data_IF_019735513752
#
_entry.id   IF_019735513752
#
_cell.length_a   1.000
_cell.length_b   1.000
_cell.length_c   1.000
_cell.angle_alpha   90.00
_cell.angle_beta   90.00
_cell.angle_gamma   90.00
#
_symmetry.space_group_name_H-M   'P 1'
#
loop_
_entity.id
_entity.type
_entity.pdbx_description
1 polymer ?
#
# COMPACT_ATOMS: atom_id res chain seq x y z
N UNK A 1 13.54 4.13 -10.83
CA UNK A 1 11.69 4.20 -11.01
C UNK A 1 11.42 2.86 -12.20
N UNK A 2 12.46 2.76 -12.99
CA UNK A 2 12.48 1.81 -14.01
C UNK A 2 11.47 0.32 -14.04
N UNK A 3 11.67 0.11 -12.60
CA UNK A 3 11.64 -1.18 -12.47
C UNK A 3 9.85 -1.31 -11.44
N UNK A 4 9.99 0.09 -11.16
CA UNK A 4 8.40 0.88 -10.86
C UNK A 4 7.36 0.33 -12.13
N UNK A 5 8.30 1.08 -13.08
CA UNK A 5 7.20 1.22 -14.31
C UNK A 5 6.93 -0.20 -14.95
N UNK A 6 7.78 -0.92 -14.65
CA UNK A 6 7.38 -2.43 -15.00
C UNK A 6 6.26 -3.27 -13.90
N UNK A 7 6.10 -2.59 -12.74
CA UNK A 7 5.16 -3.06 -11.48
C UNK A 7 3.95 -2.61 -12.89
N UNK A 8 4.27 -1.15 -12.93
CA UNK A 8 2.48 -0.20 -13.45
C UNK A 8 2.45 -1.03 -14.52
N UNK A 9 3.11 -1.98 -15.62
CA UNK A 9 3.34 -2.25 -16.91
C UNK A 9 2.34 -4.19 -16.52
N UNK A 10 2.88 -4.61 -15.27
CA UNK A 10 2.94 -5.99 -15.34
C UNK A 10 1.20 -6.31 -15.38
N UNK A 11 1.32 -7.24 -16.24
CA UNK A 11 -0.17 -8.10 -16.48
C UNK A 11 -1.21 -8.75 -15.38
N UNK A 12 -0.65 -9.12 -14.25
CA UNK A 12 -1.02 -9.60 -13.04
C UNK A 12 -1.09 -8.51 -12.21
N UNK A 13 -0.56 -7.40 -12.22
CA UNK A 13 -0.09 -6.01 -11.30
C UNK A 13 -2.21 -5.69 -12.02
N UNK A 14 -2.12 -5.23 -12.81
CA UNK A 14 -3.30 -5.04 -13.88
C UNK A 14 -4.75 -6.01 -13.14
N UNK A 15 -4.59 -7.10 -13.74
CA UNK A 15 -5.50 -7.92 -13.28
C UNK A 15 -6.03 -7.66 -11.49
N UNK A 16 -5.14 -7.39 -10.91
CA UNK A 16 -4.99 -7.61 -9.10
C UNK A 16 -6.04 -5.97 -9.17
N UNK A 17 -5.69 -4.88 -9.43
CA UNK A 17 -5.98 -3.59 -9.88
C UNK A 17 -7.94 -3.38 -10.10
N UNK A 18 -7.91 -4.49 -11.22
CA UNK A 18 -9.25 -4.77 -11.50
C UNK A 18 -10.40 -5.35 -10.97
N UNK A 19 -9.33 -6.87 -10.52
CA UNK A 19 -10.41 -7.09 -9.11
C UNK A 19 -10.76 -6.27 -8.19
N UNK A 20 -9.55 -5.47 -7.44
CA UNK A 20 -9.88 -4.76 -6.46
C UNK A 20 -10.95 -3.45 -6.84
N UNK A 21 -11.35 -2.95 -7.70
CA UNK A 21 -11.83 -2.16 -8.53
C UNK A 21 -13.29 -2.61 -8.90
N UNK A 22 -13.31 -3.53 -8.60
CA UNK A 22 -14.48 -4.64 -9.03
C UNK A 22 -15.40 -4.75 -7.94
N UNK A 23 -14.79 -5.51 -7.03
CA UNK A 23 -15.28 -5.64 -5.63
C UNK A 23 -15.45 -4.26 -5.01
N UNK A 24 -15.30 -2.91 -5.07
CA UNK A 24 -14.98 -2.02 -5.01
C UNK A 24 -16.12 -1.06 -5.69
N UNK A 25 -16.68 -1.14 -6.36
CA UNK A 25 -17.34 -0.47 -7.67
C UNK A 25 -18.61 0.60 -6.72
N UNK A 26 -19.40 -0.27 -5.72
CA UNK A 26 -20.08 0.28 -4.88
C UNK A 26 -20.04 1.26 -3.89
N UNK A 27 -18.55 0.66 -2.87
CA UNK A 27 -17.72 0.91 -1.99
C UNK A 27 -17.78 2.44 -1.24
N UNK A 28 -18.57 3.20 -0.77
CA UNK A 28 -18.45 4.77 -0.34
C UNK A 28 -17.33 4.86 0.42
N UNK A 29 -16.42 3.83 1.56
CA UNK A 29 -15.80 4.44 2.16
C UNK A 29 -14.18 4.52 0.99
N UNK A 30 -12.93 4.50 1.67
CA UNK A 30 -11.86 4.50 0.76
C UNK A 30 -10.85 3.68 0.14
N UNK A 31 -11.05 3.36 -1.22
CA UNK A 31 -11.06 2.46 -1.97
C UNK A 31 -9.84 2.06 -1.71
N UNK A 32 -8.73 0.78 -2.81
CA UNK A 32 -7.91 0.49 -2.95
C UNK A 32 -7.54 0.76 -4.39
N UNK A 33 -7.20 1.86 -5.15
CA UNK A 33 -6.63 2.41 -6.28
C UNK A 33 -5.45 2.29 -6.60
N UNK A 34 -5.03 3.05 -7.43
CA UNK A 34 -3.84 3.52 -8.27
C UNK A 34 -3.64 5.18 -7.14
N UNK A 35 -4.58 5.85 -7.05
CA UNK A 35 -4.45 6.97 -6.07
C UNK A 35 -4.28 6.97 -5.30
N UNK A 36 -4.66 5.84 -4.08
CA UNK A 36 -4.12 5.47 -2.76
C UNK A 36 -2.84 5.07 -3.11
N UNK A 37 -2.31 4.56 -3.67
CA UNK A 37 -1.21 3.38 -3.64
C UNK A 37 -0.20 4.18 -4.04
N UNK A 38 -0.20 5.32 -5.12
CA UNK A 38 0.41 6.44 -5.17
C UNK A 38 0.93 7.54 -4.13
N UNK A 39 -0.42 7.75 -3.62
CA UNK A 39 -0.33 9.00 -1.90
C UNK A 39 0.27 7.99 -1.12
N UNK A 40 0.29 6.69 -0.72
CA UNK A 40 1.34 5.95 0.08
C UNK A 40 2.33 5.54 -0.38
N UNK A 41 3.11 5.88 -1.43
CA UNK A 41 4.39 5.85 -1.85
C UNK A 41 5.16 7.14 -1.88
N UNK A 42 4.05 8.08 -2.05
CA UNK A 42 5.18 9.37 -2.05
C UNK A 42 5.25 9.86 -0.81
N UNK A 43 3.77 9.95 0.15
CA UNK A 43 4.05 10.09 1.68
C UNK A 43 5.50 9.31 2.16
N UNK A 44 5.54 7.74 1.86
CA UNK A 44 6.75 7.22 2.60
C UNK A 44 7.77 7.55 1.97
N UNK A 45 8.03 8.18 0.62
CA UNK A 45 9.24 8.28 0.70
C UNK A 45 9.55 9.63 0.96
N UNK A 46 8.49 10.74 1.19
CA UNK A 46 8.77 11.80 1.96
C UNK A 46 9.38 11.68 3.11
N UNK A 47 8.84 10.92 3.96
CA UNK A 47 9.41 10.63 5.58
C UNK A 47 10.60 9.45 5.70
N UNK A 48 10.74 8.84 4.57
CA UNK A 48 11.57 8.09 4.81
C UNK A 48 13.24 9.53 4.26
N UNK A 49 12.93 10.31 3.22
CA UNK A 49 14.14 11.59 3.03
C UNK A 49 14.04 12.41 4.46
N UNK A 50 13.19 12.68 5.20
CA UNK A 50 13.28 13.29 6.21
C UNK A 50 13.90 12.45 7.74
N UNK A 51 13.62 11.22 7.48
CA UNK A 51 14.64 10.28 8.82
C UNK A 51 16.04 10.02 8.42
N UNK A 52 16.70 10.66 6.98
CA UNK A 52 17.80 9.84 6.67
C UNK A 52 17.45 8.90 6.13
N UNK A 53 16.60 7.59 6.33
CA UNK A 53 17.00 6.71 6.15
C UNK A 53 17.89 6.02 4.29
N UNK A 54 18.28 5.05 4.55
CA UNK A 54 19.29 4.79 3.30
C UNK A 54 18.15 3.58 2.45
N UNK A 55 16.92 3.89 2.26
CA UNK A 55 16.04 2.97 1.35
C UNK A 55 15.99 3.93 0.07
N UNK A 56 15.89 2.83 -1.15
CA UNK A 56 15.28 3.48 -2.60
C UNK A 56 14.32 4.10 -2.50
N UNK A 57 14.44 5.07 -3.80
CA UNK A 57 13.02 5.01 -4.13
C UNK A 57 12.06 4.28 -4.78
N UNK A 58 12.86 3.17 -5.21
CA UNK A 58 11.75 2.24 -6.43
C UNK A 58 11.62 1.15 -4.75
N UNK A 59 12.17 0.83 -3.92
CA UNK A 59 11.70 -0.18 -2.57
C UNK A 59 10.66 -0.02 -2.10
N UNK A 60 10.34 1.45 -1.96
CA UNK A 60 9.43 2.69 -1.40
C UNK A 60 8.29 2.45 -2.10
N UNK A 61 8.18 2.85 -3.51
CA UNK A 61 7.27 2.60 -4.64
C UNK A 61 6.60 1.05 -4.71
N UNK A 62 7.66 0.23 -4.77
CA UNK A 62 7.05 -0.83 -4.68
C UNK A 62 6.55 -1.80 -3.89
N UNK A 63 6.75 -1.33 -2.75
CA UNK A 63 5.72 -1.44 -1.47
C UNK A 63 4.59 -0.84 -1.47
N UNK A 64 4.17 0.30 -1.66
CA UNK A 64 3.15 1.32 -2.26
C UNK A 64 2.00 0.51 -3.06
N UNK A 65 3.09 0.39 -4.53
CA UNK A 65 2.22 -0.14 -5.71
C UNK A 65 1.82 -1.35 -5.13
N UNK A 66 2.26 -2.48 -4.23
CA UNK A 66 1.73 -3.50 -3.80
C UNK A 66 1.10 -3.74 -2.62
N UNK A 67 0.78 -3.00 -1.42
CA UNK A 67 0.70 -3.40 -0.45
C UNK A 67 -0.93 -3.90 -0.32
N UNK A 68 -1.71 -3.64 -1.33
CA UNK A 68 -3.33 -3.58 -1.35
C UNK A 68 -3.84 -4.10 -2.27
N UNK A 69 -2.92 -5.37 -2.86
CA UNK A 69 -3.27 -5.36 -4.35
C UNK A 69 -4.52 -6.96 -4.05
N UNK A 70 -3.72 -7.33 -3.04
CA UNK A 70 -4.62 -8.73 -2.52
C UNK A 70 -6.14 -7.87 -2.00
N UNK A 71 -6.58 -6.79 -2.02
CA UNK A 71 -7.49 -6.58 -1.58
C UNK A 71 -9.15 -7.50 -2.30
N UNK A 72 -9.13 -7.87 -2.90
CA UNK A 72 -10.10 -8.58 -3.59
C UNK A 72 -10.35 -10.19 -3.19
N UNK A 73 -8.80 -10.50 -2.45
CA UNK A 73 -8.97 -12.06 -1.70
C UNK A 73 -9.11 -11.94 -0.96
N UNK A 74 -9.53 -10.94 -0.18
CA UNK A 74 -10.08 -10.78 1.35
C UNK A 74 -11.87 -10.55 1.16
N UNK A 75 -12.19 -9.88 0.22
CA UNK A 75 -13.49 -9.82 -0.22
C UNK A 75 -14.06 -11.43 -0.56
N UNK A 76 -13.41 -11.93 -1.14
CA UNK A 76 -13.76 -13.57 -2.27
C UNK A 76 -13.82 -14.18 -1.19
N UNK A 77 -12.78 -14.65 0.13
CA UNK A 77 -12.16 -15.73 0.59
C UNK A 77 -11.76 -15.12 1.99
N UNK A 78 -11.68 -14.07 2.30
CA UNK A 78 -11.69 -13.70 3.65
C UNK A 78 -10.29 -13.91 4.33
N UNK A 79 -9.14 -13.77 3.17
CA UNK A 79 -7.68 -13.96 3.83
C UNK A 79 -7.76 -13.02 3.86
N UNK A 80 -7.17 -12.46 5.12
CA UNK A 80 -6.38 -11.00 5.34
C UNK A 80 -5.63 -10.40 3.97
N UNK A 81 -5.78 -9.23 3.69
CA UNK A 81 -5.45 -8.69 2.09
C UNK A 81 -3.82 -8.78 2.55
N UNK A 82 -3.50 -7.99 3.28
CA UNK A 82 -2.02 -7.82 3.52
C UNK A 82 -0.76 -9.46 3.49
N UNK A 83 -1.20 -10.22 3.57
CA UNK A 83 -1.15 -11.87 3.38
C UNK A 83 -1.46 -12.32 2.04
N UNK A 84 -2.67 -11.56 1.45
CA UNK A 84 -2.74 -11.98 -0.05
C UNK A 84 -1.34 -11.23 -1.03
N UNK A 85 -1.67 -9.79 -0.67
CA UNK A 85 -0.60 -9.42 -1.00
C UNK A 85 0.54 -9.49 -1.10
N UNK A 86 1.26 -10.07 -0.38
CA UNK A 86 2.63 -10.60 0.30
C UNK A 86 2.83 -11.72 -0.51
N UNK A 87 1.70 -12.49 -1.07
CA UNK A 87 1.92 -13.86 -1.64
C UNK A 87 2.04 -13.55 -3.29
N UNK A 88 1.02 -12.43 -3.42
CA UNK A 88 0.66 -12.08 -4.95
C UNK A 88 2.06 -11.21 -5.30
N UNK A 89 2.17 -10.56 -4.79
CA UNK A 89 3.53 -9.47 -5.04
C UNK A 89 5.32 -10.19 -5.11
N UNK A 90 5.11 -11.22 -4.96
CA UNK A 90 6.30 -12.11 -4.88
C UNK A 90 7.10 -12.65 -6.28
N UNK A 91 5.92 -12.96 -6.88
CA UNK A 91 5.87 -12.95 -8.74
C UNK A 91 6.35 -11.93 -9.34
N UNK A 92 5.20 -10.76 -9.53
CA UNK A 92 5.51 -9.24 -9.83
C UNK A 92 6.77 -8.92 -9.98
N UNK A 93 7.13 -8.98 -7.92
CA UNK A 93 8.77 -8.54 -8.34
C UNK A 93 9.90 -9.44 -8.70
N UNK A 94 9.92 -10.65 -9.04
CA UNK A 94 10.66 -12.08 -9.72
C UNK A 94 10.59 -10.70 -11.39
N UNK A 95 9.46 -10.98 -11.11
CA UNK A 95 9.50 -10.43 -13.13
C UNK A 95 9.78 -9.17 -13.31
N UNK A 96 9.64 -7.62 -12.30
CA UNK A 96 10.43 -6.83 -11.98
C UNK A 96 11.43 -6.47 -11.63
N UNK A 97 12.68 -6.89 -12.21
CA UNK A 97 13.92 -6.97 -11.89
C UNK A 97 14.42 -6.59 -10.28
N UNK A 98 13.70 -6.68 -9.16
CA UNK A 98 14.02 -7.07 -7.61
C UNK A 98 14.78 -7.94 -7.51
N UNK A 99 16.00 -7.49 -6.70
CA UNK A 99 16.84 -8.90 -6.23
C UNK A 99 16.33 -9.64 -4.78
N UNK A 100 17.05 -10.51 -4.74
CA UNK A 100 16.41 -11.40 -3.56
C UNK A 100 16.66 -10.46 -1.76
N UNK A 101 17.25 -9.24 -1.42
CA UNK A 101 17.58 -8.35 -0.32
C UNK A 101 16.42 -7.37 -0.48
N UNK A 102 15.99 -6.97 -2.32
CA UNK A 102 15.25 -5.81 -2.09
C UNK A 102 13.53 -6.64 -1.87
N UNK A 103 13.65 -8.04 -2.79
CA UNK A 103 12.28 -8.67 -2.46
C UNK A 103 12.01 -8.91 -0.98
N UNK A 104 13.16 -9.08 -0.32
CA UNK A 104 12.47 -9.86 1.15
C UNK A 104 12.23 -7.99 2.31
N UNK A 105 12.84 -7.05 1.67
CA UNK A 105 12.03 -5.66 2.25
C UNK A 105 10.89 -5.39 1.97
N UNK A 106 10.70 -5.36 0.65
CA UNK A 106 9.69 -5.33 0.07
C UNK A 106 8.36 -6.19 0.54
N UNK A 107 8.93 -6.88 0.75
CA UNK A 107 7.16 -8.00 1.05
C UNK A 107 7.01 -8.33 2.57
N UNK A 108 8.34 -7.38 3.50
CA UNK A 108 8.25 -7.34 4.68
C UNK A 108 7.07 -6.17 5.01
N UNK A 109 7.51 -4.62 4.32
CA UNK A 109 6.45 -3.79 3.99
C UNK A 109 5.25 -3.96 4.07
N UNK A 110 4.75 -4.94 3.39
CA UNK A 110 3.40 -5.11 2.43
C UNK A 110 2.95 -6.01 3.26
N UNK A 111 3.64 -7.12 4.18
CA UNK A 111 2.89 -7.85 5.46
C UNK A 111 3.10 -7.02 6.33
N UNK A 112 3.66 -6.21 6.83
CA UNK A 112 3.53 -5.00 8.00
C UNK A 112 2.78 -3.66 7.42
N UNK A 113 1.94 -2.91 6.96
CA UNK A 113 1.60 -2.33 6.48
C UNK A 113 0.60 -2.06 7.41
N UNK A 114 -0.22 -2.93 8.32
CA UNK A 114 -1.41 -2.74 8.65
C UNK A 114 -0.88 -2.89 10.52
N UNK A 115 0.47 -3.20 11.10
CA UNK A 115 1.19 -3.13 12.02
C UNK A 115 1.68 -1.93 12.83
N UNK A 116 0.93 -1.53 13.99
CA UNK A 116 1.06 -0.13 14.64
C UNK A 116 2.17 -0.40 15.63
N UNK A 117 3.18 -1.45 15.43
CA UNK A 117 4.17 -1.67 16.48
C UNK A 117 5.28 -1.96 15.63
N UNK A 118 5.34 -1.79 14.29
CA UNK A 118 6.35 -1.83 13.22
C UNK A 118 7.68 -0.82 13.89
N UNK A 119 8.55 -1.02 13.42
CA UNK A 119 9.84 -0.40 13.31
C UNK A 119 10.84 -0.51 12.21
N UNK A 120 11.28 1.17 11.97
CA UNK A 120 12.25 1.37 10.28
C UNK A 120 11.29 1.77 9.26
N UNK A 121 11.32 0.87 8.46
CA UNK A 121 10.72 0.96 7.20
C UNK A 121 9.12 0.92 7.65
N UNK A 122 9.21 -0.50 7.60
CA UNK A 122 7.68 -0.89 7.99
C UNK A 122 6.56 0.01 8.78
N UNK A 123 7.37 0.86 9.63
CA UNK A 123 6.55 2.05 10.19
C UNK A 123 6.46 2.94 9.45
N UNK A 124 7.11 3.59 8.84
CA UNK A 124 6.89 4.17 7.48
C UNK A 124 5.64 4.00 6.68
N UNK A 125 5.93 2.69 6.56
CA UNK A 125 4.76 2.42 5.41
C UNK A 125 3.61 2.39 6.09
N UNK A 126 3.20 1.60 7.38
CA UNK A 126 2.02 2.06 8.39
C UNK A 126 1.52 3.39 8.15
N UNK A 127 2.49 4.26 8.56
CA UNK A 127 2.17 5.54 9.11
C UNK A 127 1.64 6.29 7.40
N UNK A 128 2.33 6.29 6.44
CA UNK A 128 1.94 6.37 5.15
C UNK A 128 0.46 5.84 4.65
N UNK A 129 -0.20 4.76 4.88
CA UNK A 129 -1.28 4.56 4.35
C UNK A 129 -2.10 5.55 5.74
N UNK A 130 -2.08 5.42 6.62
CA UNK A 130 -3.46 5.98 7.62
C UNK A 130 -2.87 7.65 6.86
N UNK A 131 -1.70 7.95 7.16
CA UNK A 131 -1.90 9.50 6.28
C UNK A 131 -2.49 9.58 5.07
N UNK A 132 -2.15 8.64 3.74
CA UNK A 132 -2.94 9.35 2.56
C UNK A 132 -4.24 9.21 2.36
N UNK A 133 -5.14 8.82 4.05
CA UNK A 133 -6.26 8.80 3.65
C UNK A 133 -7.32 10.39 3.58
N UNK A 134 -7.72 10.83 3.15
CA UNK A 134 -8.02 12.35 3.43
C UNK A 134 -9.72 12.23 4.12
N UNK A 135 -9.46 11.98 5.47
CA UNK A 135 -10.48 11.52 6.18
C UNK A 135 -11.56 12.85 6.55
N UNK A 136 -10.56 14.31 6.82
CA UNK A 136 -10.93 15.72 6.73
C UNK A 136 -12.00 16.41 5.71
N UNK A 137 -11.96 15.71 4.51
CA UNK A 137 -13.00 15.84 3.56
C UNK A 137 -13.89 14.31 3.28
N UNK A 138 -14.35 13.20 4.09
CA UNK A 138 -14.78 11.86 3.73
C UNK A 138 -16.42 11.80 4.48
N UNK A 139 -17.02 12.45 3.41
CA UNK A 139 -18.14 11.71 3.06
C UNK A 139 -19.05 11.23 4.10
N UNK A 140 -18.37 9.56 4.12
CA UNK A 140 -18.71 8.58 5.20
C UNK A 140 -17.82 8.36 5.97
N UNK A 141 -17.09 9.61 6.79
CA UNK A 141 -16.42 9.36 7.88
C UNK A 141 -17.23 9.02 9.23
N UNK A 142 -18.10 9.24 9.30
CA UNK A 142 -19.71 9.04 10.12
C UNK A 142 -19.48 7.83 10.67
N UNK A 143 -19.60 6.69 9.41
CA UNK A 143 -19.78 5.32 8.80
C UNK A 143 -18.62 4.60 8.98
N UNK A 144 -17.71 5.39 9.04
CA UNK A 144 -16.34 4.49 9.17
C UNK A 144 -15.79 4.04 9.98
N UNK A 145 -15.83 2.53 10.76
CA UNK A 145 -14.91 1.68 11.53
C UNK A 145 -13.80 2.13 12.31
N UNK A 146 -13.25 3.48 11.57
CA UNK A 146 -11.51 3.56 12.19
C UNK A 146 -11.94 4.52 13.77
N UNK A 147 -11.35 4.26 14.61
CA UNK A 147 -11.75 5.04 15.82
C UNK A 147 -10.64 6.41 14.94
N UNK A 148 -11.01 7.51 15.79
CA UNK A 148 -10.57 8.77 15.19
C UNK A 148 -9.19 8.90 15.04
N UNK A 149 -8.54 8.73 16.56
CA UNK A 149 -7.14 8.31 16.35
C UNK A 149 -6.32 7.96 15.02
N UNK A 150 -7.10 6.60 14.46
CA UNK A 150 -6.79 5.95 12.71
C UNK A 150 -7.44 7.31 12.02
N UNK A 151 -8.33 8.27 11.73
CA UNK A 151 -7.90 9.41 10.88
C UNK A 151 -7.76 9.85 10.78
N UNK A 152 -7.08 10.35 9.95
CA UNK A 152 -6.51 11.36 9.36
C UNK A 152 -7.47 12.64 9.30
N UNK A 153 -7.66 13.38 10.07
CA UNK A 153 -8.65 14.65 10.53
C UNK A 153 -7.97 15.90 10.24
N UNK A 154 -6.80 15.99 10.32
CA UNK A 154 -5.66 17.44 10.01
C UNK A 154 -4.66 17.13 9.15
N UNK A 155 -3.88 17.80 8.33
CA UNK A 155 -3.04 17.80 7.87
C UNK A 155 -1.76 17.57 8.58
N UNK A 156 -1.09 16.48 8.79
CA UNK A 156 0.01 16.16 9.58
C UNK A 156 0.74 15.91 8.71
N UNK A 157 1.69 16.24 8.29
CA UNK A 157 2.86 15.98 7.65
C UNK A 157 3.90 15.36 8.75
#
# INVERSE_FOLDING_TARGET
>A
MERVNKILNNSKYKDYLNKNSFCEKDRIFCKHNLEHFLDVSRIAYIMVLEENMNVTKEIIYAIGLLHDIGRWVEYEGGEKHNKASYKLSLDILKECDFNKEEIEIILSGILNHRNSEAEGLDKIIYLADKKSRSCFLCNAEKLCKWSNEKKNLDIII
#
